data_IF_694829024072
#
_entry.id   IF_694829024072
#
_cell.length_a   1.000
_cell.length_b   1.000
_cell.length_c   1.000
_cell.angle_alpha   90.00
_cell.angle_beta   90.00
_cell.angle_gamma   90.00
#
_symmetry.space_group_name_H-M   'P 1'
#
loop_
_entity.id
_entity.type
_entity.pdbx_description
1 polymer ?
#
# COMPACT_ATOMS: atom_id res chain seq x y z
N UNK A 1 7.77 -3.24 -17.64
CA UNK A 1 7.36 -4.79 -17.75
C UNK A 1 6.14 -5.22 -17.84
N UNK A 2 5.82 -5.52 -19.22
CA UNK A 2 4.12 -5.89 -20.05
C UNK A 2 4.22 -7.30 -19.49
N UNK A 3 4.56 -8.11 -18.49
CA UNK A 3 4.98 -9.88 -18.39
C UNK A 3 4.11 -10.35 -17.86
N UNK A 4 3.06 -9.66 -16.75
CA UNK A 4 1.92 -10.17 -16.13
C UNK A 4 0.19 -10.53 -16.93
N UNK A 5 0.21 -10.68 -18.22
CA UNK A 5 -1.05 -10.85 -18.90
C UNK A 5 -0.42 -12.23 -19.53
N UNK A 6 -0.52 -13.25 -18.76
CA UNK A 6 -1.23 -14.26 -19.49
C UNK A 6 -2.08 -15.66 -18.54
N UNK A 7 -2.74 -15.27 -17.33
CA UNK A 7 -3.15 -16.40 -16.55
C UNK A 7 -5.02 -16.31 -16.79
N UNK A 8 -4.93 -15.07 -15.86
CA UNK A 8 -6.71 -14.42 -16.03
C UNK A 8 -7.47 -14.11 -17.00
N UNK A 9 -7.20 -13.75 -18.38
CA UNK A 9 -7.55 -13.74 -19.19
C UNK A 9 -8.03 -15.19 -20.39
N UNK A 10 -7.29 -15.77 -20.01
CA UNK A 10 -7.81 -17.53 -20.52
C UNK A 10 -8.83 -18.17 -19.60
N UNK A 11 -8.68 -17.58 -18.18
CA UNK A 11 -9.92 -18.36 -17.11
C UNK A 11 -10.89 -17.28 -17.42
N UNK A 12 -11.20 -16.09 -17.84
CA UNK A 12 -12.71 -15.65 -17.35
C UNK A 12 -13.48 -16.56 -19.15
N UNK A 13 -12.90 -16.96 -19.99
CA UNK A 13 -13.13 -17.75 -21.36
C UNK A 13 -13.88 -19.23 -20.56
N UNK A 14 -13.82 -19.71 -19.83
CA UNK A 14 -14.23 -20.91 -19.53
C UNK A 14 -14.88 -20.77 -17.80
N UNK A 15 -14.81 -19.53 -17.47
CA UNK A 15 -15.72 -19.92 -16.08
C UNK A 15 -17.54 -19.31 -16.53
N UNK A 16 -18.15 -20.45 -16.25
CA UNK A 16 -19.48 -19.69 -16.00
C UNK A 16 -19.72 -18.54 -15.64
N UNK A 17 -20.58 -17.60 -16.28
CA UNK A 17 -21.56 -16.35 -15.67
C UNK A 17 -20.89 -16.45 -13.99
N UNK A 18 -21.51 -17.50 -13.34
CA UNK A 18 -22.39 -17.67 -11.58
C UNK A 18 -20.82 -17.22 -11.45
N UNK A 19 -19.62 -18.12 -11.89
CA UNK A 19 -18.57 -17.66 -11.04
C UNK A 19 -17.54 -16.62 -11.35
N UNK A 20 -17.73 -16.19 -12.13
CA UNK A 20 -17.56 -14.58 -12.55
C UNK A 20 -17.57 -13.49 -10.95
N UNK A 21 -19.80 -13.79 -11.32
CA UNK A 21 -20.58 -12.84 -10.42
C UNK A 21 -19.51 -13.09 -8.39
N UNK A 22 -19.99 -14.38 -8.13
CA UNK A 22 -19.33 -14.77 -6.78
C UNK A 22 -17.47 -14.11 -6.69
N UNK A 23 -16.59 -14.21 -8.04
CA UNK A 23 -15.53 -13.67 -7.70
C UNK A 23 -15.91 -12.19 -7.58
N UNK A 24 -16.61 -11.33 -8.23
CA UNK A 24 -16.59 -10.17 -7.93
C UNK A 24 -17.70 -9.85 -6.60
N UNK A 25 -18.30 -10.52 -5.97
CA UNK A 25 -18.78 -10.56 -4.80
C UNK A 25 -17.61 -10.47 -3.65
N UNK A 26 -16.98 -11.54 -4.14
CA UNK A 26 -15.91 -11.68 -2.85
C UNK A 26 -14.65 -10.42 -3.14
N UNK A 27 -14.85 -9.78 -3.76
CA UNK A 27 -14.16 -8.56 -4.03
C UNK A 27 -14.33 -7.66 -3.48
N UNK A 28 -15.87 -7.39 -3.82
CA UNK A 28 -17.00 -6.28 -2.99
C UNK A 28 -16.12 -6.53 -1.49
N UNK A 29 -16.65 -7.87 -0.77
CA UNK A 29 -16.74 -8.01 0.49
C UNK A 29 -15.10 -7.23 0.48
N UNK A 30 -14.32 -8.02 0.64
CA UNK A 30 -13.08 -7.34 0.90
C UNK A 30 -12.57 -5.87 0.95
N UNK A 31 -12.90 -4.69 -0.57
CA UNK A 31 -13.41 -3.62 -0.43
C UNK A 31 -14.03 -3.09 0.65
N UNK A 32 -15.59 -3.58 1.23
CA UNK A 32 -16.26 -3.24 2.24
C UNK A 32 -15.45 -3.42 3.57
N UNK A 33 -14.36 -4.30 3.76
CA UNK A 33 -13.33 -4.64 4.88
C UNK A 33 -12.25 -3.63 5.51
N UNK A 34 -11.85 -3.33 3.93
CA UNK A 34 -11.00 -1.72 3.76
C UNK A 34 -11.14 -0.94 3.76
N UNK A 35 -12.91 -0.62 3.65
CA UNK A 35 -13.00 1.01 3.84
C UNK A 35 -13.70 0.89 5.02
N UNK A 36 -14.20 -0.10 6.24
CA UNK A 36 -14.74 -0.04 7.26
C UNK A 36 -14.03 -0.65 8.37
N UNK A 37 -13.69 -1.88 8.41
CA UNK A 37 -12.53 -2.48 9.41
C UNK A 37 -11.26 -2.18 9.42
N UNK A 38 -10.58 -3.07 8.27
CA UNK A 38 -9.35 -2.67 8.31
C UNK A 38 -8.69 -1.60 7.06
N UNK A 39 -8.82 -0.30 7.97
CA UNK A 39 -8.84 1.02 7.05
C UNK A 39 -7.73 0.78 5.91
N UNK A 40 -7.33 0.17 4.71
CA UNK A 40 -6.69 0.44 4.09
C UNK A 40 -7.20 0.47 2.06
N UNK A 41 -6.96 1.95 1.82
CA UNK A 41 -7.78 2.05 0.79
C UNK A 41 -7.20 1.94 -0.65
N UNK A 42 -5.70 1.67 -0.52
CA UNK A 42 -4.78 1.38 -1.54
C UNK A 42 -5.09 -0.21 -1.70
N UNK A 43 -5.47 -1.43 -0.56
CA UNK A 43 -5.98 -2.40 -1.09
C UNK A 43 -6.85 -1.95 -1.55
N UNK A 44 -8.26 -1.40 -0.99
CA UNK A 44 -9.87 -1.19 -1.90
C UNK A 44 -9.64 -0.74 -3.09
N UNK A 45 -8.68 -0.18 -3.32
CA UNK A 45 -8.04 0.72 -4.91
C UNK A 45 -7.48 -0.65 -5.65
N UNK A 46 -6.64 -1.74 -5.14
CA UNK A 46 -6.42 -2.86 -6.26
C UNK A 46 -7.17 -3.69 -6.61
N UNK A 47 -8.77 -3.85 -5.32
CA UNK A 47 -9.37 -4.49 -5.68
C UNK A 47 -10.87 -3.97 -6.73
N UNK A 48 -10.34 -2.81 -6.75
CA UNK A 48 -11.91 -2.30 -7.26
C UNK A 48 -11.04 -2.33 -8.76
N UNK A 49 -10.08 -2.27 -9.00
CA UNK A 49 -9.09 -2.22 -10.67
C UNK A 49 -9.85 -3.46 -10.91
N UNK A 50 -9.42 -4.72 -10.05
CA UNK A 50 -9.74 -5.48 -10.53
C UNK A 50 -11.40 -6.02 -10.94
N UNK A 51 -11.97 -5.55 -10.39
CA UNK A 51 -13.45 -5.02 -10.39
C UNK A 51 -13.79 -4.37 -11.71
N UNK A 52 -13.69 -3.49 -11.79
CA UNK A 52 -13.78 -2.60 -12.85
C UNK A 52 -13.12 -3.10 -14.50
N UNK A 53 -12.14 -3.23 -14.47
CA UNK A 53 -11.36 -4.51 -15.22
C UNK A 53 -12.28 -5.71 -15.85
N UNK A 54 -13.00 -6.42 -15.00
CA UNK A 54 -13.81 -7.43 -15.19
C UNK A 54 -15.12 -7.11 -15.82
N UNK A 55 -16.15 -6.25 -15.05
CA UNK A 55 -17.04 -5.91 -15.17
C UNK A 55 -17.40 -4.68 -16.44
N UNK A 56 -16.36 -4.65 -17.17
CA UNK A 56 -16.14 -3.49 -18.04
C UNK A 56 -15.77 -1.64 -17.61
N UNK A 57 -15.80 -1.41 -16.34
CA UNK A 57 -15.87 0.06 -16.12
C UNK A 57 -14.40 0.25 -16.49
N UNK A 58 -13.88 0.39 -17.81
CA UNK A 58 -12.21 0.55 -18.14
C UNK A 58 -11.73 2.03 -17.99
N UNK A 59 -12.49 2.91 -18.19
CA UNK A 59 -12.55 4.34 -17.17
C UNK A 59 -11.82 4.08 -16.29
N UNK A 60 -12.68 3.72 -15.25
CA UNK A 60 -12.25 3.82 -13.59
C UNK A 60 -10.95 2.75 -13.37
N UNK A 61 -11.18 1.78 -14.20
CA UNK A 61 -9.70 0.47 -14.28
C UNK A 61 -8.61 1.66 -14.76
N UNK A 62 -8.62 2.27 -15.39
CA UNK A 62 -7.25 3.07 -16.43
C UNK A 62 -7.31 4.20 -15.18
N UNK A 63 -8.08 4.89 -14.79
CA UNK A 63 -7.71 5.98 -13.70
C UNK A 63 -7.03 5.49 -12.05
N UNK A 64 -7.50 4.08 -12.00
CA UNK A 64 -6.84 3.32 -10.65
C UNK A 64 -5.87 2.51 -11.10
N UNK A 65 -5.06 2.61 -12.21
CA UNK A 65 -4.00 2.26 -12.59
C UNK A 65 -2.61 2.91 -12.47
N UNK A 66 -3.58 4.33 -13.16
CA UNK A 66 -2.22 5.29 -13.03
C UNK A 66 -2.00 5.83 -12.00
N UNK A 67 -2.98 6.05 -10.78
CA UNK A 67 -3.25 5.94 -9.43
C UNK A 67 -1.89 5.55 -8.66
N UNK A 68 -1.70 3.85 -9.35
CA UNK A 68 -0.88 3.09 -8.65
C UNK A 68 0.97 3.34 -9.42
N UNK A 69 0.45 4.22 -10.38
CA UNK A 69 2.40 4.68 -11.06
C UNK A 69 2.73 5.97 -10.59
N UNK A 70 1.37 6.93 -9.14
CA UNK A 70 2.32 8.05 -8.63
C UNK A 70 3.26 7.50 -7.80
N UNK A 71 4.10 8.68 -7.19
CA UNK A 71 5.10 8.21 -6.61
C UNK A 71 4.81 8.00 -4.85
N UNK A 72 3.85 8.53 -4.60
CA UNK A 72 3.07 8.33 -3.17
C UNK A 72 3.01 7.06 -3.27
N UNK A 73 2.38 6.05 -4.37
CA UNK A 73 2.40 4.97 -4.07
C UNK A 73 3.61 4.18 -3.85
N UNK A 74 4.49 4.35 -3.72
CA UNK A 74 5.87 3.89 -3.77
C UNK A 74 5.86 3.40 -2.35
N UNK A 75 5.42 4.65 -1.30
CA UNK A 75 5.37 4.40 -0.11
C UNK A 75 4.34 2.89 0.59
N UNK A 76 3.85 2.49 0.01
CA UNK A 76 3.26 0.86 0.19
C UNK A 76 4.73 0.17 0.05
N UNK A 77 5.85 -0.02 -0.79
CA UNK A 77 7.02 -0.77 -0.59
C UNK A 77 7.96 -0.46 0.41
N UNK A 78 7.90 1.11 1.07
CA UNK A 78 8.43 1.31 2.23
C UNK A 78 8.18 0.59 3.25
N UNK A 79 6.65 0.18 3.61
CA UNK A 79 6.39 -0.30 4.69
C UNK A 79 7.13 -1.51 4.94
N UNK A 80 7.23 -2.36 3.17
CA UNK A 80 7.82 -3.83 3.62
C UNK A 80 9.05 -3.76 3.69
N UNK A 81 10.26 -2.75 3.82
CA UNK A 81 11.46 -2.30 4.12
C UNK A 81 11.52 -2.60 5.34
N UNK A 82 10.27 -1.72 6.01
CA UNK A 82 10.40 -0.88 7.75
C UNK A 82 10.01 -2.27 7.97
N UNK A 83 9.37 -3.22 7.71
CA UNK A 83 9.28 -4.58 8.22
C UNK A 83 10.61 -5.43 7.86
N UNK A 84 11.12 -5.85 7.13
CA UNK A 84 12.43 -6.43 6.89
C UNK A 84 13.68 -5.78 7.60
N UNK A 85 13.60 -4.29 8.40
CA UNK A 85 14.59 -4.00 8.59
C UNK A 85 14.59 -4.49 10.34
N UNK A 86 13.07 -4.43 10.69
CA UNK A 86 12.17 -4.89 11.82
C UNK A 86 13.17 -6.80 11.95
N UNK A 87 12.81 -7.39 11.31
CA UNK A 87 12.53 -8.96 11.23
C UNK A 87 14.24 -8.79 11.21
N UNK A 88 15.47 -8.28 10.82
CA UNK A 88 16.85 -8.32 10.73
C UNK A 88 17.42 -8.26 11.90
N UNK A 89 16.41 -6.88 12.44
CA UNK A 89 17.29 -6.56 14.11
C UNK A 89 16.77 -7.68 14.93
N UNK A 90 15.68 -8.08 15.21
CA UNK A 90 14.98 -9.15 15.96
C UNK A 90 15.56 -10.76 15.63
N UNK A 91 15.56 -11.05 14.36
CA UNK A 91 16.59 -12.57 14.17
C UNK A 91 18.10 -12.02 14.59
N UNK A 92 18.76 -11.15 15.05
CA UNK A 92 20.34 -11.23 14.98
C UNK A 92 20.71 -11.76 13.72
N UNK A 93 20.12 -11.30 12.62
CA UNK A 93 20.35 -12.50 11.44
C UNK A 93 22.01 -11.47 11.01
N UNK A 94 22.64 -12.34 10.46
CA UNK A 94 24.29 -11.69 10.10
C UNK A 94 24.31 -10.91 8.75
N UNK A 95 23.15 -9.88 8.48
CA UNK A 95 23.41 -8.85 7.76
C UNK A 95 24.45 -7.47 7.91
N UNK A 96 24.98 -7.55 6.53
CA UNK A 96 25.72 -5.96 6.40
C UNK A 96 25.05 -4.88 7.06
N UNK A 97 25.85 -4.22 8.31
CA UNK A 97 24.96 -3.10 8.85
C UNK A 97 25.00 -1.79 7.92
N UNK A 98 25.60 -1.73 7.30
CA UNK A 98 26.17 -0.60 5.84
C UNK A 98 24.68 -1.15 4.54
N UNK A 99 24.68 -2.21 4.33
CA UNK A 99 23.39 -2.35 3.35
C UNK A 99 22.39 -1.85 3.93
N UNK A 100 22.07 -2.22 5.28
CA UNK A 100 20.96 -1.91 5.85
C UNK A 100 20.85 -0.70 6.13
N UNK A 101 21.39 0.51 6.67
CA UNK A 101 21.63 1.44 6.43
C UNK A 101 21.19 2.40 5.01
N UNK A 102 22.02 1.61 4.04
CA UNK A 102 21.73 2.39 2.71
C UNK A 102 20.23 2.45 2.34
N UNK A 103 19.54 0.79 3.25
CA UNK A 103 18.23 1.38 2.66
C UNK A 103 17.24 1.83 3.34
N UNK A 104 17.96 1.90 4.58
CA UNK A 104 17.02 3.10 5.49
C UNK A 104 17.14 4.81 4.72
N UNK A 105 18.48 5.54 4.40
CA UNK A 105 18.98 6.15 3.88
C UNK A 105 18.02 6.41 2.02
N UNK A 106 17.78 4.93 1.49
CA UNK A 106 17.01 5.68 -0.11
C UNK A 106 15.41 5.41 0.26
N UNK A 107 14.77 5.09 1.49
CA UNK A 107 13.76 5.16 1.93
C UNK A 107 13.37 6.30 2.30
N UNK A 108 14.55 7.24 3.15
CA UNK A 108 14.27 8.40 4.01
C UNK A 108 14.50 9.14 2.61
N UNK A 109 15.05 9.13 1.42
CA UNK A 109 14.90 9.88 -0.07
C UNK A 109 13.46 9.85 -0.70
N UNK A 110 12.99 8.75 -0.29
CA UNK A 110 11.43 7.98 -1.18
C UNK A 110 10.66 9.09 -0.54
N UNK A 111 10.42 9.30 0.87
CA UNK A 111 9.59 9.86 1.77
C UNK A 111 9.34 11.40 1.59
N UNK A 112 10.89 11.50 1.46
CA UNK A 112 10.95 13.14 1.35
C UNK A 112 11.04 13.63 -0.27
N UNK A 113 10.90 12.98 -1.07
CA UNK A 113 10.62 13.43 -2.74
C UNK A 113 9.09 12.97 -3.27
N UNK A 114 8.36 12.49 -1.90
CA UNK A 114 7.16 12.15 -2.31
C UNK A 114 6.17 12.62 -1.51
N UNK A 115 6.64 12.96 0.00
CA UNK A 115 5.61 13.73 0.89
C UNK A 115 5.78 14.98 0.65
N UNK A 116 5.10 15.93 1.10
CA UNK A 116 4.92 17.23 0.93
C UNK A 116 4.84 17.84 2.26
N UNK A 117 4.31 19.37 3.08
CA UNK A 117 4.07 19.76 4.51
C UNK A 117 4.44 19.36 5.32
N UNK A 118 3.65 19.18 6.45
CA UNK A 118 3.50 18.72 7.67
C UNK A 118 3.55 17.05 7.55
N UNK A 119 2.92 16.26 7.01
CA UNK A 119 3.36 15.04 6.90
C UNK A 119 4.62 14.42 6.39
N UNK A 120 5.51 15.30 5.16
CA UNK A 120 7.02 15.09 5.66
C UNK A 120 7.51 14.73 6.31
N UNK A 121 7.14 15.76 7.08
CA UNK A 121 7.95 16.37 8.65
C UNK A 121 7.99 15.24 9.29
N UNK A 122 6.91 14.64 9.67
CA UNK A 122 6.16 13.50 10.47
C UNK A 122 6.96 12.36 10.35
N UNK A 123 7.04 11.82 8.84
CA UNK A 123 7.29 11.01 8.20
C UNK A 123 9.23 10.60 8.12
N UNK A 124 9.62 11.52 7.74
CA UNK A 124 11.23 12.15 8.07
C UNK A 124 11.77 11.81 9.38
N UNK A 125 10.80 12.30 10.14
CA UNK A 125 11.48 12.72 11.57
C UNK A 125 11.83 11.34 12.54
N UNK A 126 10.51 10.48 11.86
CA UNK A 126 9.80 9.01 12.38
C UNK A 126 11.01 7.98 11.49
N UNK A 127 11.41 8.15 10.24
CA UNK A 127 12.51 7.47 9.72
C UNK A 127 13.97 7.55 10.13
N UNK A 128 14.21 8.69 10.19
CA UNK A 128 15.62 9.57 10.40
C UNK A 128 15.64 8.34 11.95
N UNK A 129 14.91 8.79 12.96
CA UNK A 129 15.42 8.01 14.61
C UNK A 129 15.42 6.93 14.03
N UNK A 130 14.44 6.02 13.59
CA UNK A 130 14.88 4.38 13.05
C UNK A 130 16.52 4.51 12.14
N UNK A 131 16.54 5.07 11.41
CA UNK A 131 18.04 4.68 11.14
C UNK A 131 19.38 5.56 11.70
N UNK A 132 18.88 6.05 12.64
CA UNK A 132 20.01 6.50 13.48
C UNK A 132 19.86 5.29 15.30
N UNK A 133 19.26 4.73 15.38
CA UNK A 133 18.93 3.57 16.27
C UNK A 133 19.24 2.37 15.74
N UNK A 134 19.45 2.31 14.14
CA UNK A 134 20.24 0.97 13.56
C UNK A 134 21.41 1.53 13.34
N UNK A 135 22.00 2.57 13.46
CA UNK A 135 23.54 2.59 13.35
C UNK A 135 24.03 2.75 14.52
N UNK A 136 23.23 3.04 15.83
CA UNK A 136 23.50 2.72 17.27
C UNK A 136 23.81 1.38 17.40
N UNK A 137 23.37 0.81 16.59
CA UNK A 137 23.36 -1.05 17.59
C UNK A 137 22.55 -1.08 18.84
N UNK A 138 21.18 -0.14 18.93
CA UNK A 138 20.89 0.55 20.33
C UNK A 138 19.20 -0.91 20.50
N UNK A 139 18.88 -1.01 21.50
CA UNK A 139 17.88 -2.06 22.05
C UNK A 139 16.86 -2.16 21.12
N UNK A 140 17.22 -3.64 20.79
CA UNK A 140 16.24 -4.42 19.49
C UNK A 140 14.36 -3.76 19.76
N UNK A 141 14.14 -3.86 21.16
CA UNK A 141 12.56 -4.23 21.49
C UNK A 141 12.09 -2.06 21.39
N UNK A 142 13.20 -1.42 21.77
CA UNK A 142 13.14 0.45 21.20
C UNK A 142 12.71 0.06 19.73
N UNK A 143 13.76 -0.11 19.04
CA UNK A 143 13.94 0.09 17.53
C UNK A 143 12.66 -0.57 16.87
N UNK A 144 12.26 -2.19 17.09
CA UNK A 144 11.00 -2.08 16.92
C UNK A 144 9.75 -1.33 17.81
N UNK A 145 9.67 -0.58 18.58
CA UNK A 145 8.84 0.58 19.02
C UNK A 145 8.63 1.59 17.81
N UNK A 146 9.54 1.64 17.36
CA UNK A 146 9.82 3.16 16.72
C UNK A 146 9.56 2.86 15.00
N UNK A 147 10.53 1.73 14.70
CA UNK A 147 10.00 0.58 13.32
C UNK A 147 8.20 0.79 13.07
N UNK A 148 7.30 0.66 14.20
CA UNK A 148 6.01 0.15 14.06
C UNK A 148 5.45 1.39 13.83
N UNK A 149 5.53 2.65 14.76
CA UNK A 149 5.25 3.89 14.47
C UNK A 149 5.61 4.89 13.54
N UNK A 150 6.66 4.27 12.74
CA UNK A 150 7.51 5.05 11.35
C UNK A 150 6.25 4.43 10.15
N UNK A 151 6.16 2.74 10.14
CA UNK A 151 5.12 1.86 9.56
C UNK A 151 3.30 2.81 9.78
N UNK A 152 3.44 2.77 10.83
CA UNK A 152 1.60 3.38 11.18
C UNK A 152 1.43 4.32 10.75
N UNK A 153 2.46 5.86 10.83
CA UNK A 153 2.76 6.70 10.09
C UNK A 153 2.59 6.98 8.77
N UNK A 154 3.67 5.91 7.58
CA UNK A 154 3.46 6.02 6.50
C UNK A 154 2.19 5.17 5.97
N UNK A 155 1.31 3.97 7.32
CA UNK A 155 0.50 3.64 6.50
C UNK A 155 -0.77 5.00 6.19
N UNK A 156 -1.01 5.45 7.60
CA UNK A 156 -1.96 6.63 7.38
C UNK A 156 -1.79 7.47 6.33
N UNK A 157 -0.65 8.11 5.93
CA UNK A 157 -0.05 8.80 4.96
C UNK A 157 -0.77 8.34 4.09
N UNK A 158 -0.17 7.15 3.22
CA UNK A 158 -0.41 6.55 2.11
C UNK A 158 -2.27 6.10 1.98
N UNK A 159 -2.90 5.54 3.10
CA UNK A 159 -4.15 5.91 3.46
C UNK A 159 -4.91 6.90 2.86
N UNK A 160 -4.72 7.99 3.70
CA UNK A 160 -4.96 9.46 3.04
C UNK A 160 -4.78 9.95 1.87
N UNK A 161 -3.79 9.38 0.93
CA UNK A 161 -3.83 9.85 -0.30
C UNK A 161 -4.76 9.01 -1.15
N UNK A 162 -4.51 7.77 -0.68
CA UNK A 162 -5.63 7.05 -1.87
C UNK A 162 -7.42 7.64 -1.45
N UNK A 163 -7.27 7.60 -0.32
CA UNK A 163 -8.78 8.06 0.14
C UNK A 163 -9.39 9.10 -0.40
N UNK A 164 -8.46 10.53 -0.44
CA UNK A 164 -8.46 11.67 -1.59
C UNK A 164 -8.98 11.40 -2.86
N UNK A 165 -7.84 10.45 -3.57
CA UNK A 165 -7.98 10.18 -4.69
C UNK A 165 -9.10 9.25 -5.30
N UNK A 166 -9.67 8.32 -4.44
CA UNK A 166 -10.88 7.21 -4.33
C UNK A 166 -12.24 8.43 -4.45
N UNK A 167 -12.28 9.33 -3.63
CA UNK A 167 -13.17 10.24 -3.40
C UNK A 167 -13.51 11.44 -3.87
N UNK A 168 -12.42 11.52 -4.74
CA UNK A 168 -12.21 12.51 -6.22
C UNK A 168 -13.07 12.15 -7.21
N UNK A 169 -13.52 11.06 -7.67
CA UNK A 169 -13.91 10.53 -8.55
C UNK A 169 -15.29 10.29 -8.59
N UNK A 170 -16.70 11.19 -8.66
CA UNK A 170 -17.99 10.48 -8.47
C UNK A 170 -18.81 9.01 -8.88
N UNK A 171 -17.72 8.46 -9.60
CA UNK A 171 -18.36 6.99 -9.73
C UNK A 171 -17.84 5.85 -9.58
N UNK A 172 -16.53 6.29 -8.61
CA UNK A 172 -15.50 5.16 -7.64
C UNK A 172 -16.34 5.57 -6.28
N UNK A 173 -16.64 7.57 -5.80
CA UNK A 173 -16.68 7.64 -4.51
C UNK A 173 -18.50 6.79 -4.42
N UNK A 174 -19.35 6.66 -5.37
CA UNK A 174 -20.52 6.20 -5.37
C UNK A 174 -20.52 4.60 -5.10
N UNK A 175 -19.43 4.41 -6.13
CA UNK A 175 -19.33 2.84 -6.00
C UNK A 175 -18.81 2.39 -4.74
N UNK A 176 -17.78 2.74 -3.74
CA UNK A 176 -17.70 2.76 -2.71
C UNK A 176 -18.39 2.67 -1.75
N UNK A 177 -19.55 3.26 -1.97
CA UNK A 177 -20.88 3.57 -0.84
C UNK A 177 -21.81 2.76 -0.68
N UNK A 178 -21.61 1.94 -2.29
CA UNK A 178 -22.32 1.03 -2.81
C UNK A 178 -22.09 -0.36 -2.11
N UNK A 179 -20.90 -0.44 -2.19
CA UNK A 179 -20.01 -1.58 -1.34
C UNK A 179 -20.27 -1.51 0.48
N UNK A 180 -20.78 -0.62 1.11
CA UNK A 180 -20.69 -0.36 2.31
C UNK A 180 -22.19 -0.39 2.45
N UNK A 181 -23.17 -0.14 2.23
CA UNK A 181 -24.55 -0.62 2.02
C UNK A 181 -24.97 -1.61 1.57
N UNK A 182 -24.72 -2.44 1.42
CA UNK A 182 -24.70 -3.74 0.93
C UNK A 182 -24.40 -4.76 2.10
#
# INVERSE_FOLDING_TARGET
DAESVPIFAKLARHLAADALDTYVEDLEREIQKYVTKDLNYGKAAKRMYNVFRITGRYEEAAYLRELFDEPATALYQTQALVRTLDDVVRSEAAIDPVALLAQADALLSTVDQVLDGPRRHEAVRLMTRVRDELDRGDDALRFTAHADAARAELMAVVNDFFHERLTALPSIQAYLVACTEA
#
